data_IF_782940476239
#
_entry.id   IF_782940476239
#
_cell.length_a   1.000
_cell.length_b   1.000
_cell.length_c   1.000
_cell.angle_alpha   90.00
_cell.angle_beta   90.00
_cell.angle_gamma   90.00
#
_symmetry.space_group_name_H-M   'P 1'
#
loop_
_entity.id
_entity.type
_entity.pdbx_description
1 polymer ?
#
# COMPACT_ATOMS: atom_id res chain seq x y z
N UNK A 1 -10.54 17.76 3.78
CA UNK A 1 -10.25 19.41 3.04
C UNK A 1 -9.24 19.68 2.45
N UNK A 2 -9.47 18.78 0.94
CA UNK A 2 -7.67 18.41 0.65
C UNK A 2 -8.10 18.97 -1.00
N UNK A 3 -7.48 19.95 -1.71
CA UNK A 3 -7.33 19.66 -2.74
C UNK A 3 -6.71 19.50 -3.77
N UNK A 4 -6.74 17.67 -4.38
CA UNK A 4 -5.28 17.67 -5.41
C UNK A 4 -5.53 18.14 -6.44
N UNK A 5 -4.71 18.53 -6.84
CA UNK A 5 -4.81 19.00 -8.43
C UNK A 5 -3.59 17.98 -9.22
N UNK A 6 -4.08 17.63 -10.21
CA UNK A 6 -3.40 16.34 -11.18
C UNK A 6 -3.28 17.18 -12.17
N UNK A 7 -1.43 17.00 -12.88
CA UNK A 7 -1.42 17.46 -14.31
C UNK A 7 -0.87 16.25 -14.86
N UNK A 8 -0.94 16.10 -16.34
CA UNK A 8 -0.45 15.02 -17.12
C UNK A 8 -0.24 15.55 -18.47
N UNK A 9 0.66 15.11 -19.27
CA UNK A 9 1.31 15.70 -20.50
C UNK A 9 2.16 14.60 -20.87
N UNK A 10 2.23 14.38 -22.35
CA UNK A 10 3.00 13.56 -23.16
C UNK A 10 4.54 14.84 -23.62
N UNK A 11 3.95 16.35 -23.39
CA UNK A 11 5.17 17.18 -23.84
C UNK A 11 6.26 17.28 -22.63
N UNK A 12 7.51 16.50 -22.98
CA UNK A 12 8.58 16.93 -21.91
C UNK A 12 8.86 17.94 -21.11
N UNK A 13 8.87 18.74 -22.05
CA UNK A 13 8.97 20.23 -22.29
C UNK A 13 8.17 21.12 -21.08
N UNK A 14 6.74 20.72 -21.47
CA UNK A 14 5.27 21.11 -20.43
C UNK A 14 5.22 19.75 -19.15
N UNK A 15 6.36 18.95 -18.87
CA UNK A 15 6.17 17.93 -17.83
C UNK A 15 7.34 18.70 -17.08
N UNK A 16 8.15 19.01 -17.49
CA UNK A 16 9.29 20.09 -16.41
C UNK A 16 9.08 21.33 -16.16
N UNK A 17 8.01 21.96 -17.08
CA UNK A 17 7.44 23.11 -16.64
C UNK A 17 6.61 22.79 -15.24
N UNK A 18 5.70 22.10 -15.54
CA UNK A 18 4.19 21.42 -14.16
C UNK A 18 5.07 21.29 -13.22
N UNK A 19 6.30 20.61 -13.16
CA UNK A 19 7.49 20.70 -11.87
C UNK A 19 8.17 21.51 -10.93
N UNK A 20 8.74 22.00 -12.24
CA UNK A 20 9.41 23.84 -11.64
C UNK A 20 8.64 24.91 -11.28
N UNK A 21 7.56 25.21 -11.62
CA UNK A 21 7.01 26.21 -11.45
C UNK A 21 6.21 25.50 -10.01
N UNK A 22 5.83 24.33 -9.57
CA UNK A 22 5.51 24.22 -8.01
C UNK A 22 6.87 24.32 -6.94
N UNK A 23 8.12 23.65 -7.67
CA UNK A 23 9.07 23.73 -6.72
C UNK A 23 9.59 25.01 -6.34
N UNK A 24 9.83 25.65 -7.38
CA UNK A 24 10.19 27.09 -7.03
C UNK A 24 9.82 28.12 -5.97
N UNK A 25 7.99 27.89 -6.17
CA UNK A 25 7.25 28.03 -5.60
C UNK A 25 7.04 27.64 -3.80
N UNK A 26 7.94 26.33 -3.48
CA UNK A 26 8.55 25.76 -2.18
C UNK A 26 7.46 24.92 -2.17
N UNK A 27 6.44 24.50 -3.12
CA UNK A 27 5.49 23.22 -3.17
C UNK A 27 6.45 21.69 -3.82
N UNK A 28 6.53 20.75 -2.95
CA UNK A 28 6.78 19.87 -2.85
C UNK A 28 5.59 19.43 -4.35
N UNK A 29 6.48 18.45 -4.93
CA UNK A 29 5.57 17.93 -6.10
C UNK A 29 5.27 16.11 -5.83
N UNK A 30 4.47 15.83 -5.91
CA UNK A 30 4.10 14.13 -6.06
C UNK A 30 4.25 13.50 -7.54
N UNK A 31 5.15 12.64 -7.75
CA UNK A 31 5.40 12.32 -8.71
C UNK A 31 4.72 10.67 -9.19
N UNK A 32 4.64 10.70 -10.39
CA UNK A 32 4.74 8.84 -10.42
C UNK A 32 5.60 8.62 -12.14
N UNK A 33 5.84 7.40 -11.40
CA UNK A 33 7.24 7.53 -12.52
C UNK A 33 7.80 5.88 -12.87
N UNK A 34 8.52 5.51 -13.63
CA UNK A 34 9.01 3.90 -13.60
C UNK A 34 10.24 3.99 -12.66
N UNK A 35 10.19 2.96 -11.63
CA UNK A 35 11.58 3.15 -10.50
C UNK A 35 12.81 2.52 -11.45
N UNK A 36 12.88 1.63 -12.54
CA UNK A 36 13.55 1.44 -13.53
C UNK A 36 14.65 2.28 -13.80
N UNK A 37 13.96 3.71 -13.76
CA UNK A 37 14.99 4.61 -14.64
C UNK A 37 16.01 5.29 -13.03
N UNK A 38 15.58 5.38 -12.07
CA UNK A 38 15.99 6.25 -11.21
C UNK A 38 17.60 5.61 -10.28
N UNK A 39 18.42 6.16 -10.58
CA UNK A 39 19.62 5.82 -10.25
C UNK A 39 20.05 5.31 -8.80
N UNK A 40 18.98 5.82 -7.74
CA UNK A 40 19.25 4.81 -6.35
C UNK A 40 18.60 2.99 -6.54
N UNK A 41 18.10 3.09 -7.08
CA UNK A 41 16.98 1.70 -7.52
C UNK A 41 18.61 0.35 -7.95
N UNK A 42 19.32 0.07 -7.25
CA UNK A 42 20.10 -0.93 -7.62
C UNK A 42 19.38 -2.10 -8.22
N UNK A 43 17.99 -2.24 -8.38
CA UNK A 43 17.92 -3.56 -8.73
C UNK A 43 16.65 -3.54 -10.03
N UNK A 44 17.36 -3.87 -11.00
CA UNK A 44 16.42 -2.85 -11.82
C UNK A 44 15.23 -3.88 -12.62
N UNK A 45 14.05 -3.41 -12.21
CA UNK A 45 12.84 -3.71 -13.04
C UNK A 45 11.95 -2.43 -13.52
N UNK A 46 11.07 -2.88 -14.61
CA UNK A 46 10.08 -1.77 -14.79
C UNK A 46 8.60 -1.83 -13.86
N UNK A 47 8.68 -1.02 -13.14
CA UNK A 47 7.51 -0.85 -12.63
C UNK A 47 7.38 0.77 -12.68
N UNK A 48 6.43 1.03 -13.76
CA UNK A 48 5.38 2.63 -13.82
C UNK A 48 4.68 3.31 -13.51
N UNK A 49 4.25 2.35 -11.99
CA UNK A 49 3.33 2.80 -11.22
C UNK A 49 4.06 2.99 -9.91
N UNK A 50 5.58 3.30 -9.78
CA UNK A 50 6.11 3.80 -8.36
C UNK A 50 5.67 5.21 -7.95
N UNK A 51 5.57 5.94 -6.64
CA UNK A 51 5.46 7.46 -6.62
C UNK A 51 6.26 7.67 -5.58
N UNK A 52 7.09 8.87 -5.80
CA UNK A 52 7.55 10.21 -5.37
C UNK A 52 7.61 11.08 -4.54
N UNK A 53 8.20 11.93 -4.31
CA UNK A 53 7.92 13.22 -3.76
C UNK A 53 9.14 13.94 -4.10
N UNK A 54 8.83 14.88 -5.58
CA UNK A 54 10.33 15.48 -5.66
C UNK A 54 10.29 16.97 -4.71
N UNK A 55 11.15 17.33 -4.37
CA UNK A 55 11.26 18.52 -3.03
C UNK A 55 12.29 19.44 -3.94
N UNK A 56 13.15 19.27 -4.70
CA UNK A 56 14.41 20.21 -5.24
C UNK A 56 15.01 19.67 -6.46
N UNK A 57 15.27 20.30 -7.05
CA UNK A 57 16.54 20.10 -8.48
C UNK A 57 17.44 20.71 -8.39
N UNK A 58 18.56 20.86 -9.32
CA UNK A 58 19.77 21.47 -9.60
C UNK A 58 20.00 21.34 -11.44
N UNK A 59 20.75 21.89 -12.07
CA UNK A 59 20.74 21.99 -13.29
C UNK A 59 21.57 20.12 -13.52
N UNK A 60 21.85 19.76 -13.11
CA UNK A 60 22.12 17.77 -13.19
C UNK A 60 21.23 17.07 -12.49
N UNK A 61 20.73 17.59 -11.18
CA UNK A 61 19.66 16.20 -10.66
C UNK A 61 18.67 17.03 -9.55
N UNK A 62 17.53 15.75 -9.66
CA UNK A 62 16.11 16.18 -8.57
C UNK A 62 16.98 15.35 -7.37
N UNK A 63 16.07 16.11 -6.31
CA UNK A 63 16.10 15.41 -5.12
C UNK A 63 14.69 15.19 -5.12
N UNK A 64 14.60 13.83 -4.15
CA UNK A 64 13.39 12.79 -4.18
C UNK A 64 12.99 12.72 -2.95
N UNK A 65 12.08 12.50 -2.02
CA UNK A 65 11.74 11.90 -0.48
C UNK A 65 11.16 9.70 -1.72
N UNK A 66 11.36 9.39 -1.15
CA UNK A 66 11.12 8.03 -1.12
C UNK A 66 10.76 7.19 -0.41
N UNK A 67 10.33 5.90 -0.42
CA UNK A 67 10.37 5.12 1.04
C UNK A 67 11.56 5.01 2.07
N UNK A 68 11.50 4.61 2.75
CA UNK A 68 12.89 4.74 3.62
C UNK A 68 13.48 3.15 3.40
N UNK A 69 12.93 2.39 2.99
CA UNK A 69 13.86 1.24 2.06
C UNK A 69 14.26 1.38 0.97
N UNK A 70 14.35 2.52 0.43
CA UNK A 70 15.00 3.41 -1.02
C UNK A 70 16.00 4.65 -0.34
N UNK A 71 15.97 4.69 0.63
CA UNK A 71 17.01 5.34 1.45
C UNK A 71 16.18 7.07 1.86
N UNK A 72 14.94 6.90 1.66
CA UNK A 72 14.29 8.16 2.25
C UNK A 72 14.26 9.26 1.60
N UNK A 73 15.73 10.20 1.87
CA UNK A 73 15.86 11.33 0.82
C UNK A 73 17.09 10.72 -0.15
N UNK A 74 16.59 10.90 -1.13
CA UNK A 74 17.69 10.46 -2.82
C UNK A 74 17.46 11.21 -3.74
N UNK A 75 18.92 10.89 -4.27
CA UNK A 75 19.25 11.92 -5.33
C UNK A 75 18.88 11.10 -6.81
N UNK A 76 18.44 11.84 -8.50
CA UNK A 76 18.86 10.81 -9.17
C UNK A 76 18.94 12.00 -10.55
N UNK A 77 19.93 11.26 -11.33
CA UNK A 77 19.81 12.65 -12.54
C UNK A 77 18.98 13.15 -12.83
N UNK A 78 18.76 14.39 -13.70
CA UNK A 78 17.28 15.09 -14.36
C UNK A 78 17.32 14.44 -15.63
N UNK A 79 18.51 14.27 -16.02
CA UNK A 79 18.06 12.71 -17.80
C UNK A 79 17.10 11.92 -16.80
N UNK A 80 17.60 10.87 -16.23
CA UNK A 80 17.19 9.71 -15.66
C UNK A 80 15.31 10.26 -15.03
N UNK A 81 15.66 10.83 -14.31
CA UNK A 81 14.13 11.46 -13.83
C UNK A 81 13.47 11.26 -14.60
N UNK A 82 13.77 12.30 -15.92
CA UNK A 82 12.58 12.65 -16.85
C UNK A 82 12.57 11.18 -17.81
N UNK A 83 13.74 10.02 -18.38
CA UNK A 83 13.00 8.69 -18.86
C UNK A 83 12.33 8.07 -18.01
N UNK A 84 12.65 7.86 -16.44
CA UNK A 84 11.49 7.24 -15.28
C UNK A 84 9.76 8.00 -15.75
N UNK A 85 9.79 9.08 -15.82
CA UNK A 85 8.28 9.91 -15.68
C UNK A 85 7.83 9.92 -17.35
N UNK A 86 8.41 9.28 -18.48
CA UNK A 86 7.89 9.44 -19.87
C UNK A 86 8.04 8.13 -20.09
N UNK A 87 8.34 6.97 -19.33
CA UNK A 87 7.87 5.53 -19.66
C UNK A 87 6.70 5.57 -20.51
N UNK A 88 6.64 3.72 -20.95
CA UNK A 88 5.71 3.73 -21.66
C UNK A 88 5.44 2.03 -21.24
N UNK A 89 4.17 1.75 -21.35
CA UNK A 89 3.64 -0.09 -20.76
C UNK A 89 2.61 0.34 -20.15
N UNK A 90 2.88 -0.97 -19.38
CA UNK A 90 1.60 -1.29 -18.36
C UNK A 90 2.11 -0.34 -16.90
N UNK A 91 1.08 0.28 -16.50
CA UNK A 91 0.92 1.07 -15.22
C UNK A 91 1.84 2.54 -15.83
N UNK A 92 1.96 2.85 -16.74
CA UNK A 92 2.46 4.31 -16.94
C UNK A 92 1.81 5.00 -17.12
N UNK A 93 1.90 6.37 -16.60
CA UNK A 93 1.33 7.31 -17.34
C UNK A 93 1.83 8.64 -17.70
N UNK A 94 0.86 9.84 -18.67
CA UNK A 94 1.95 10.72 -19.11
C UNK A 94 2.64 11.94 -18.46
N UNK A 95 3.29 11.49 -17.85
CA UNK A 95 4.90 12.24 -17.15
C UNK A 95 3.68 13.06 -15.95
N UNK A 96 2.75 11.79 -15.41
CA UNK A 96 1.42 12.44 -14.10
C UNK A 96 2.87 13.21 -13.14
N UNK A 97 2.18 14.40 -12.73
CA UNK A 97 2.78 15.32 -11.17
C UNK A 97 1.48 15.27 -10.84
N UNK A 98 1.41 15.30 -9.18
CA UNK A 98 0.37 16.28 -8.39
C UNK A 98 0.73 16.96 -7.33
N UNK A 99 0.04 18.07 -6.55
CA UNK A 99 0.32 19.09 -5.79
C UNK A 99 -1.18 18.36 -4.62
N UNK A 100 -0.68 18.34 -3.76
CA UNK A 100 -2.29 18.53 -2.62
C UNK A 100 -1.65 19.89 -1.47
N UNK A 101 -2.67 20.55 -2.15
CA UNK A 101 -3.04 22.07 -0.95
C UNK A 101 -4.12 21.43 -0.36
N UNK A 102 -4.10 22.27 0.94
CA UNK A 102 -5.23 22.47 2.26
C UNK A 102 -6.47 23.41 1.25
N UNK A 103 -7.58 23.00 1.42
CA UNK A 103 -8.26 24.42 1.80
C UNK A 103 -8.96 24.91 2.68
N UNK A 104 -10.17 25.58 2.60
CA UNK A 104 -10.82 26.12 3.97
C UNK A 104 -12.13 26.06 4.00
N UNK A 105 -12.14 24.84 3.61
CA UNK A 105 -13.68 24.22 3.92
C UNK A 105 -13.28 23.43 5.82
N UNK A 106 -13.99 24.49 6.51
CA UNK A 106 -14.55 23.52 8.01
C UNK A 106 -15.06 21.99 7.44
N UNK A 107 -14.64 21.44 8.03
CA UNK A 107 -14.82 19.51 8.90
C UNK A 107 -14.82 19.02 10.13
N UNK A 108 -15.75 18.43 10.28
CA UNK A 108 -15.59 17.65 11.12
C UNK A 108 -14.91 16.52 11.54
N UNK A 109 -13.66 15.82 11.87
CA UNK A 109 -12.82 15.25 12.07
C UNK A 109 -13.37 14.25 12.39
N UNK A 110 -14.22 13.94 13.26
CA UNK A 110 -14.77 12.96 14.19
C UNK A 110 -15.82 12.23 12.71
N UNK A 111 -16.80 12.69 12.46
CA UNK A 111 -17.64 12.36 11.48
C UNK A 111 -17.06 12.06 10.27
N UNK A 112 -16.29 12.33 9.48
CA UNK A 112 -14.71 12.24 8.52
C UNK A 112 -14.10 10.37 8.66
N UNK A 113 -13.94 10.89 10.03
CA UNK A 113 -12.78 9.44 10.60
C UNK A 113 -14.22 7.98 10.32
N UNK A 114 -15.08 8.25 11.07
CA UNK A 114 -16.45 7.00 11.08
C UNK A 114 -16.86 6.87 9.53
N UNK A 115 -17.12 8.24 8.44
CA UNK A 115 -17.90 7.99 7.58
C UNK A 115 -16.36 6.79 6.74
N UNK A 116 -14.98 7.27 6.98
CA UNK A 116 -13.72 6.34 6.07
C UNK A 116 -14.06 4.77 6.56
N UNK A 117 -14.39 4.84 7.62
CA UNK A 117 -14.03 3.43 8.29
C UNK A 117 -14.94 2.74 7.96
N UNK A 118 -16.82 3.25 7.99
CA UNK A 118 -17.83 2.64 7.99
C UNK A 118 -17.62 2.47 6.30
N UNK A 119 -17.06 2.80 5.16
CA UNK A 119 -17.04 2.75 3.85
C UNK A 119 -16.48 1.21 4.15
N UNK A 120 -15.07 1.70 4.70
CA UNK A 120 -13.79 0.47 4.36
C UNK A 120 -14.84 -1.20 4.72
N UNK A 121 -15.42 -0.83 5.79
CA UNK A 121 -15.87 -2.21 6.41
C UNK A 121 -17.17 -2.81 5.43
N UNK A 122 -18.43 -1.79 5.07
CA UNK A 122 -19.20 -2.02 4.47
C UNK A 122 -18.39 -2.25 3.02
N UNK A 123 -17.30 -2.32 2.07
CA UNK A 123 -16.84 -2.62 0.72
C UNK A 123 -16.22 -4.34 1.63
N UNK A 124 -15.05 -4.22 2.19
CA UNK A 124 -14.79 -5.44 2.65
C UNK A 124 -15.60 -6.51 2.85
N UNK A 125 -16.59 -6.39 3.84
CA UNK A 125 -17.76 -7.40 4.10
C UNK A 125 -18.66 -7.89 3.06
N UNK A 126 -18.35 -6.88 1.96
CA UNK A 126 -19.72 -6.66 0.80
C UNK A 126 -18.71 -7.09 -0.68
N UNK A 127 -17.79 -8.12 -0.55
CA UNK A 127 -16.44 -7.98 -1.44
C UNK A 127 -18.05 -8.97 -3.08
N UNK A 128 -17.56 -8.36 -4.02
CA UNK A 128 -18.31 -8.69 -5.16
C UNK A 128 -18.17 -9.75 -5.85
N UNK A 129 -17.31 -10.26 -5.75
CA UNK A 129 -16.20 -12.36 -5.46
C UNK A 129 -15.41 -12.21 -4.44
N UNK A 130 -15.45 -13.94 -4.88
CA UNK A 130 -14.87 -14.25 -3.46
C UNK A 130 -13.78 -14.59 -3.43
N UNK A 131 -13.18 -14.39 -3.98
CA UNK A 131 -11.59 -13.92 -4.48
C UNK A 131 -11.07 -12.65 -3.59
N UNK A 132 -11.73 -12.00 -2.96
CA UNK A 132 -11.56 -10.76 -2.20
C UNK A 132 -11.93 -10.72 -1.09
N UNK A 133 -10.87 -9.72 -0.24
CA UNK A 133 -11.43 -9.70 1.58
C UNK A 133 -11.18 -10.92 2.22
N UNK A 134 -12.31 -11.19 3.61
CA UNK A 134 -11.82 -12.69 4.22
C UNK A 134 -12.68 -13.59 3.06
N UNK A 135 -13.39 -13.55 2.10
CA UNK A 135 -13.62 -14.32 1.14
C UNK A 135 -12.34 -15.26 0.41
N UNK A 136 -11.90 -13.72 0.17
CA UNK A 136 -10.08 -14.10 -0.72
C UNK A 136 -9.91 -14.86 0.16
N UNK A 137 -9.17 -14.31 1.14
CA UNK A 137 -8.30 -15.15 2.65
C UNK A 137 -8.04 -16.75 2.77
N UNK A 138 -10.06 -16.66 2.84
CA UNK A 138 -10.44 -17.99 3.08
C UNK A 138 -10.28 -19.19 1.55
N UNK A 139 -10.33 -18.46 0.57
CA UNK A 139 -10.31 -19.80 -0.41
C UNK A 139 -8.27 -19.54 -0.49
N UNK A 140 -7.61 -18.80 -0.61
CA UNK A 140 -6.29 -18.61 -0.32
C UNK A 140 -6.08 -20.09 0.71
N UNK A 141 -6.32 -19.95 1.44
CA UNK A 141 -5.93 -21.33 2.48
C UNK A 141 -6.27 -22.16 1.67
N UNK A 142 -7.00 -22.43 0.87
CA UNK A 142 -7.38 -23.86 0.25
C UNK A 142 -6.23 -23.90 -1.33
N UNK A 143 -5.89 -22.75 -1.62
CA UNK A 143 -4.91 -22.73 -3.19
C UNK A 143 -3.76 -22.91 -2.91
N UNK A 144 -2.96 -22.08 -1.94
CA UNK A 144 -1.65 -22.70 -1.69
C UNK A 144 -1.29 -23.75 -1.72
N UNK A 145 -2.37 -24.87 -1.03
CA UNK A 145 -1.80 -26.11 -0.69
C UNK A 145 -1.58 -26.57 -2.62
N UNK A 146 -2.39 -26.24 -2.89
CA UNK A 146 -2.35 -26.76 -4.53
C UNK A 146 -1.27 -26.34 -5.16
N UNK A 147 -1.03 -24.67 -5.05
CA UNK A 147 0.26 -24.15 -5.28
C UNK A 147 1.71 -24.48 -5.19
N UNK A 148 1.63 -25.05 -4.18
CA UNK A 148 2.88 -25.55 -3.37
C UNK A 148 3.32 -26.91 -4.02
N UNK A 149 2.41 -28.00 -4.60
CA UNK A 149 2.40 -29.36 -4.93
C UNK A 149 2.17 -29.24 -6.82
N UNK A 150 2.33 -27.36 -7.55
CA UNK A 150 2.01 -27.80 -8.72
C UNK A 150 3.23 -26.86 -9.16
N UNK A 151 3.98 -26.27 -8.32
CA UNK A 151 5.33 -25.39 -8.70
C UNK A 151 6.08 -26.27 -9.12
N UNK A 152 7.06 -25.27 -9.83
CA UNK A 152 8.01 -26.16 -10.23
C UNK A 152 9.51 -25.38 -9.69
N UNK A 153 9.13 -24.36 -8.94
CA UNK A 153 10.13 -23.60 -8.20
C UNK A 153 9.35 -23.30 -6.86
N UNK A 154 9.31 -23.92 -6.24
CA UNK A 154 8.95 -23.92 -5.00
C UNK A 154 9.19 -22.88 -3.66
N UNK A 155 10.68 -22.17 -3.89
CA UNK A 155 11.65 -21.79 -3.61
C UNK A 155 11.77 -20.07 -3.90
N UNK A 156 11.60 -20.07 -5.27
CA UNK A 156 11.08 -18.66 -5.95
C UNK A 156 9.95 -17.86 -5.65
N UNK A 157 8.88 -19.18 -5.66
CA UNK A 157 7.36 -18.69 -5.44
C UNK A 157 7.16 -18.12 -4.18
N UNK A 158 7.54 -18.66 -3.23
CA UNK A 158 6.83 -18.50 -1.98
C UNK A 158 8.18 -17.62 -1.18
N UNK A 159 9.57 -17.86 -1.65
CA UNK A 159 10.34 -16.54 -0.67
C UNK A 159 9.81 -15.13 -1.45
N UNK A 160 9.27 -15.07 -2.97
CA UNK A 160 8.90 -13.79 -3.51
C UNK A 160 7.78 -13.21 -2.80
N UNK A 161 6.76 -14.18 -2.58
CA UNK A 161 5.68 -14.07 -2.20
C UNK A 161 5.73 -13.48 -0.67
N UNK A 162 6.50 -14.02 0.07
CA UNK A 162 6.54 -13.67 1.49
C UNK A 162 7.59 -12.27 1.50
N UNK A 163 8.73 -11.56 0.64
CA UNK A 163 9.30 -10.77 0.18
C UNK A 163 8.04 -9.64 -0.02
N UNK A 164 6.84 -9.96 -0.82
CA UNK A 164 6.28 -9.08 -1.46
C UNK A 164 4.88 -8.68 -0.45
N UNK A 165 4.54 -9.53 0.49
CA UNK A 165 3.98 -9.43 1.86
C UNK A 165 4.19 -8.04 2.37
N UNK A 166 5.91 -8.46 2.72
CA UNK A 166 6.23 -7.41 3.95
C UNK A 166 6.85 -6.18 3.65
N UNK A 167 7.82 -6.04 1.83
CA UNK A 167 8.98 -5.20 1.76
C UNK A 167 8.15 -4.56 0.23
N UNK A 168 7.28 -4.92 -0.29
CA UNK A 168 6.41 -4.70 -1.76
C UNK A 168 5.59 -2.59 -1.12
N UNK A 169 6.15 -2.29 -0.65
CA UNK A 169 5.36 -1.05 -0.40
C UNK A 169 4.29 -0.84 0.29
N UNK A 170 3.97 -2.38 1.07
CA UNK A 170 2.96 -2.88 1.82
C UNK A 170 3.32 -2.13 3.52
N UNK A 171 4.17 -1.84 4.12
CA UNK A 171 3.92 -1.48 5.37
C UNK A 171 4.17 -2.76 6.31
N UNK A 172 4.35 -3.93 5.95
CA UNK A 172 4.42 -5.19 6.60
C UNK A 172 2.67 -5.71 6.45
N UNK A 173 3.07 -6.86 6.66
CA UNK A 173 1.74 -8.00 6.72
C UNK A 173 0.54 -7.34 5.81
N UNK A 174 0.51 -7.16 4.55
CA UNK A 174 0.12 -6.41 3.41
C UNK A 174 -0.88 -5.46 3.87
N UNK A 175 -0.80 -4.51 4.15
CA UNK A 175 -1.32 -3.59 4.72
C UNK A 175 -1.71 -3.48 6.04
N UNK A 176 -1.84 -4.03 6.75
CA UNK A 176 -2.65 -4.02 7.77
C UNK A 176 -2.30 -3.45 8.97
N UNK A 177 -0.75 -3.89 9.06
CA UNK A 177 0.07 -2.59 9.71
C UNK A 177 -0.05 -0.89 9.52
N UNK A 178 -0.71 -0.52 8.41
CA UNK A 178 -1.43 0.64 8.44
C UNK A 178 -2.45 1.15 8.74
N UNK A 179 -3.55 -0.48 8.53
CA UNK A 179 -4.95 -0.04 8.80
C UNK A 179 -5.10 0.03 10.58
N UNK A 180 -4.24 -1.29 11.39
CA UNK A 180 -4.03 -0.85 12.51
C UNK A 180 -3.51 0.28 13.02
N UNK A 181 -2.39 0.79 12.80
CA UNK A 181 -1.95 2.31 12.95
C UNK A 181 -3.01 3.28 12.79
N UNK A 182 -3.70 3.22 11.60
CA UNK A 182 -5.05 4.24 11.58
C UNK A 182 -6.07 3.77 12.58
N UNK A 183 -6.60 2.60 12.81
CA UNK A 183 -7.14 2.69 13.84
C UNK A 183 -7.13 3.07 15.44
N UNK A 184 -5.75 2.90 15.61
CA UNK A 184 -5.39 3.58 16.98
C UNK A 184 -5.06 5.06 17.02
N UNK A 185 -5.13 5.51 15.80
CA UNK A 185 -5.25 7.28 15.91
C UNK A 185 -6.41 7.36 15.92
N UNK A 186 -7.87 6.24 15.17
CA UNK A 186 -8.83 7.24 15.04
C UNK A 186 -9.71 6.91 16.46
N UNK A 187 -9.42 6.02 16.80
CA UNK A 187 -9.47 5.84 18.24
C UNK A 187 -9.41 7.35 19.41
N UNK A 188 -7.82 7.53 19.17
CA UNK A 188 -7.33 8.82 19.73
C UNK A 188 -8.38 9.94 19.78
N UNK A 189 -8.31 10.18 18.50
CA UNK A 189 -9.43 11.37 17.93
C UNK A 189 -11.17 10.96 18.15
N UNK A 190 -11.89 10.11 18.04
CA UNK A 190 -12.83 9.56 18.26
C UNK A 190 -13.31 9.35 19.54
N UNK A 191 -12.54 8.71 20.17
CA UNK A 191 -12.41 7.79 21.79
C UNK A 191 -13.82 6.79 22.16
N UNK A 192 -14.61 6.17 20.84
CA UNK A 192 -14.96 5.20 20.13
C UNK A 192 -14.34 3.54 20.68
N UNK A 193 -14.60 3.04 21.68
CA UNK A 193 -13.90 2.32 22.07
C UNK A 193 -14.25 0.64 21.21
N UNK A 194 -15.16 0.47 20.02
CA UNK A 194 -15.41 -0.22 18.92
C UNK A 194 -14.01 -0.16 18.25
N UNK A 195 -13.72 1.09 18.16
CA UNK A 195 -12.53 0.82 16.96
C UNK A 195 -11.18 0.74 17.99
N UNK A 196 -11.35 0.70 19.14
CA UNK A 196 -10.09 0.58 19.98
C UNK A 196 -9.88 -1.15 20.03
N UNK A 197 -11.20 -1.80 20.13
CA UNK A 197 -11.09 -3.22 20.47
C UNK A 197 -10.66 -3.37 18.60
N UNK A 198 -11.35 -2.93 17.45
CA UNK A 198 -10.71 -3.69 16.52
C UNK A 198 -9.38 -3.15 16.22
N UNK A 199 -8.98 -2.01 16.57
CA UNK A 199 -7.40 -1.63 16.52
C UNK A 199 -6.35 -2.91 17.69
N UNK A 200 -7.24 -3.60 18.49
CA UNK A 200 -6.09 -4.55 19.02
C UNK A 200 -6.47 -5.63 18.44
N UNK A 201 -7.58 -5.83 17.56
CA UNK A 201 -7.69 -7.21 16.92
C UNK A 201 -6.92 -7.02 15.54
N UNK A 202 -6.76 -5.97 14.67
CA UNK A 202 -5.66 -6.00 13.85
C UNK A 202 -4.31 -5.74 14.27
N UNK A 203 -3.80 -5.35 15.33
CA UNK A 203 -2.54 -5.80 16.12
C UNK A 203 -2.27 -7.78 16.18
N UNK A 204 -3.50 -8.40 16.56
CA UNK A 204 -2.89 -9.80 16.38
C UNK A 204 -3.54 -10.62 14.58
N UNK A 205 -4.30 -9.98 14.26
CA UNK A 205 -3.92 -9.62 12.81
C UNK A 205 -2.91 -9.43 11.67
N UNK A 206 -2.28 -7.97 12.24
CA UNK A 206 -1.08 -8.44 11.74
C UNK A 206 0.00 -9.11 12.08
N UNK A 207 0.44 -9.37 13.34
CA UNK A 207 1.08 -10.78 13.61
C UNK A 207 0.91 -11.98 13.38
N UNK A 208 -0.32 -12.20 13.17
CA UNK A 208 -0.46 -13.85 11.94
C UNK A 208 0.16 -13.52 10.72
N UNK A 209 -0.39 -12.03 10.38
CA UNK A 209 -0.01 -12.21 8.46
C UNK A 209 1.73 -12.31 8.88
N UNK A 210 2.22 -11.74 9.60
CA UNK A 210 3.93 -12.03 9.61
C UNK A 210 4.40 -13.41 10.12
N UNK A 211 3.06 -14.36 10.61
CA UNK A 211 3.37 -15.68 10.89
C UNK A 211 3.45 -16.36 9.27
N UNK A 212 2.24 -15.90 8.58
CA UNK A 212 2.49 -16.41 7.05
C UNK A 212 3.35 -16.55 6.05
N UNK A 213 3.82 -15.04 6.44
CA UNK A 213 4.97 -15.16 5.72
C UNK A 213 6.29 -15.20 5.75
N UNK A 214 6.38 -15.67 6.94
CA UNK A 214 7.51 -16.74 8.10
C UNK A 214 7.35 -18.19 7.17
N UNK A 215 6.32 -18.34 7.70
CA UNK A 215 5.71 -20.26 7.23
C UNK A 215 6.33 -20.30 5.45
N UNK A 216 5.75 -19.43 4.91
CA UNK A 216 6.43 -19.22 3.20
C UNK A 216 7.89 -19.46 3.41
N UNK A 217 8.51 -18.54 3.77
CA UNK A 217 9.87 -18.40 3.52
C UNK A 217 10.59 -19.92 4.50
N UNK A 218 10.15 -20.69 5.30
CA UNK A 218 10.77 -21.38 5.53
C UNK A 218 9.94 -23.07 4.87
N UNK A 219 8.54 -22.90 3.81
CA UNK A 219 8.24 -23.60 2.87
C UNK A 219 9.26 -23.36 1.64
N UNK A 220 9.33 -22.62 1.26
CA UNK A 220 10.61 -22.17 0.24
C UNK A 220 12.26 -22.51 0.86
N UNK A 221 12.52 -22.46 1.91
CA UNK A 221 14.16 -23.02 2.06
C UNK A 221 13.97 -24.45 2.07
N UNK A 222 12.76 -25.36 2.70
CA UNK A 222 13.02 -26.49 3.29
C UNK A 222 12.25 -27.26 1.97
N UNK A 223 11.23 -26.82 1.13
CA UNK A 223 10.53 -27.80 0.34
C UNK A 223 9.48 -28.82 0.99
N UNK A 224 9.29 -27.89 2.28
CA UNK A 224 8.52 -28.93 3.01
C UNK A 224 7.15 -28.47 3.41
N UNK A 225 5.72 -29.47 2.59
CA UNK A 225 4.61 -28.93 2.83
C UNK A 225 3.78 -28.53 3.80
N UNK A 226 4.72 -28.70 5.25
CA UNK A 226 3.94 -28.62 6.40
C UNK A 226 3.41 -27.15 6.86
N UNK A 227 4.70 -26.78 6.32
CA UNK A 227 4.33 -25.12 6.52
C UNK A 227 3.51 -24.38 5.85
N UNK A 228 2.75 -25.26 4.79
CA UNK A 228 1.80 -24.86 3.83
C UNK A 228 0.75 -25.40 4.77
N UNK A 229 0.63 -26.00 5.17
CA UNK A 229 -0.69 -26.89 5.96
C UNK A 229 -0.84 -25.54 6.98
N UNK A 230 0.00 -25.39 8.28
CA UNK A 230 0.28 -24.18 9.20
C UNK A 230 -0.01 -23.11 8.50
N UNK A 231 0.49 -22.35 7.55
CA UNK A 231 -0.28 -21.20 7.08
C UNK A 231 -1.47 -20.95 6.59
N UNK A 232 -2.01 -22.42 5.47
CA UNK A 232 -3.57 -22.39 5.23
C UNK A 232 -4.01 -22.53 6.64
N UNK A 233 -4.04 -23.14 8.06
CA UNK A 233 -4.88 -22.79 9.07
C UNK A 233 -5.09 -21.65 9.56
N UNK A 234 -4.06 -20.53 9.96
CA UNK A 234 -3.74 -19.32 10.01
C UNK A 234 -4.42 -18.49 9.12
N UNK A 235 -4.24 -18.92 7.78
CA UNK A 235 -5.81 -18.07 6.67
C UNK A 235 -6.96 -18.11 6.57
N UNK A 236 -7.54 -19.31 7.40
CA UNK A 236 -8.89 -19.95 8.13
C UNK A 236 -9.06 -18.78 9.23
N UNK A 237 -7.84 -18.98 10.04
CA UNK A 237 -8.60 -17.40 11.51
C UNK A 237 -8.51 -16.10 11.28
N UNK A 238 -7.63 -15.64 9.92
CA UNK A 238 -7.44 -14.30 9.76
C UNK A 238 -9.06 -14.42 8.97
N UNK A 239 -9.19 -14.89 8.00
CA UNK A 239 -10.42 -14.45 7.63
C UNK A 239 -11.54 -14.52 8.47
N UNK A 240 -11.72 -15.41 9.57
CA UNK A 240 -12.42 -14.87 10.62
C UNK A 240 -12.40 -13.80 11.44
N UNK A 241 -10.91 -13.58 11.70
CA UNK A 241 -11.16 -12.39 12.38
C UNK A 241 -11.19 -11.02 11.96
N UNK A 242 -10.40 -10.82 10.80
CA UNK A 242 -10.72 -9.74 9.51
C UNK A 242 -11.76 -9.79 9.45
N UNK A 243 -12.92 -10.66 9.43
CA UNK A 243 -14.96 -10.29 9.09
C UNK A 243 -15.47 -9.64 10.78
N UNK A 244 -14.72 -10.45 11.52
CA UNK A 244 -15.02 -10.17 13.05
C UNK A 244 -14.87 -8.31 13.23
N UNK A 245 -13.70 -8.43 13.16
CA UNK A 245 -12.86 -6.85 13.13
C UNK A 245 -13.62 -6.00 12.59
N UNK A 246 -14.05 -6.10 11.18
CA UNK A 246 -14.92 -5.18 10.36
C UNK A 246 -16.11 -5.09 10.24
N UNK A 247 -16.93 -6.56 10.87
CA UNK A 247 -18.03 -6.00 11.52
C UNK A 247 -18.54 -5.41 12.60
N UNK A 248 -17.67 -5.36 13.61
CA UNK A 248 -17.37 -4.62 14.61
C UNK A 248 -17.40 -2.59 14.18
N UNK A 249 -16.33 -2.67 12.96
CA UNK A 249 -16.36 -1.53 12.67
C UNK A 249 -18.05 -1.58 12.02
N UNK A 250 -18.11 -1.85 11.26
CA UNK A 250 -19.44 -1.68 10.51
C UNK A 250 -20.79 -1.31 11.42
N UNK A 251 -20.76 -2.28 12.51
CA UNK A 251 -22.41 -1.37 13.37
C UNK A 251 -21.83 -0.39 13.83
N UNK A 252 -20.75 0.03 14.52
CA UNK A 252 -20.65 1.41 15.20
C UNK A 252 -20.74 2.45 14.55
N UNK A 253 -19.62 2.42 13.23
CA UNK A 253 -20.25 3.52 12.00
C UNK A 253 -21.66 3.85 12.02
N UNK A 254 -22.59 2.51 11.77
CA UNK A 254 -23.87 2.61 11.28
C UNK A 254 -24.60 3.27 12.48
N UNK A 255 -24.14 2.96 14.00
CA UNK A 255 -25.00 3.78 14.83
C UNK A 255 -24.92 5.13 15.05
N UNK A 256 -23.56 5.89 14.75
CA UNK A 256 -23.09 7.09 14.86
C UNK A 256 -23.20 7.74 13.49
N UNK A 257 -24.31 7.56 12.61
CA UNK A 257 -24.27 8.26 11.39
C UNK A 257 -25.77 8.34 11.40
N UNK A 258 -26.88 7.77 12.37
CA UNK A 258 -28.35 8.28 12.46
C UNK A 258 -28.12 9.22 13.94
#
# INVERSE_FOLDING_TARGET
>A
NLKLNVRETSSLKKARENVKENINSGIPVGIKLDCYHLDYFTNKFHFAGHYVVMYGYDENSVYLADTMQQGGLVETSLKNFELARNEKGPMSSKNLSYTIKPTNKKYDLKKVIMQAIGNNAKNYLNPPIQNISYKGILKTSKEIIKWFKRSKDVEGDFKTTAMLMEKAGTGGALFRNLYRDFLKESYQKTKVEEINKSYEMFVDIARLWREVSKLFIKAGDTKDIEYIYKASEILVELADKEKRAMSILLNVCQEEVL
#
